data_IF_569035257653
#
_entry.id   IF_569035257653
#
_cell.length_a   1.000
_cell.length_b   1.000
_cell.length_c   1.000
_cell.angle_alpha   90.00
_cell.angle_beta   90.00
_cell.angle_gamma   90.00
#
_symmetry.space_group_name_H-M   'P 1'
#
loop_
_entity.id
_entity.type
_entity.pdbx_description
1 polymer ?
#
# COMPACT_ATOMS: atom_id res chain seq x y z
N UNK A 1 -16.74 -15.27 4.46
CA UNK A 1 -16.64 -14.22 4.99
C UNK A 1 -15.83 -12.74 4.83
N UNK A 2 -14.97 -13.26 4.26
CA UNK A 2 -14.09 -11.88 3.46
C UNK A 2 -14.49 -11.19 2.36
N UNK A 3 -15.51 -11.85 1.36
CA UNK A 3 -16.30 -11.12 0.45
C UNK A 3 -17.10 -10.00 0.86
N UNK A 4 -17.72 -10.48 2.18
CA UNK A 4 -18.58 -9.49 3.20
C UNK A 4 -18.09 -8.48 3.31
N UNK A 5 -16.96 -8.12 3.47
CA UNK A 5 -15.62 -7.07 4.00
C UNK A 5 -15.83 -6.31 2.77
N UNK A 6 -15.53 -6.51 1.58
CA UNK A 6 -15.46 -5.71 0.70
C UNK A 6 -16.36 -4.30 0.13
N UNK A 7 -16.16 -3.22 0.23
CA UNK A 7 -17.13 -2.04 -0.24
C UNK A 7 -17.84 -2.33 -1.37
N UNK A 8 -19.58 -2.49 -1.22
CA UNK A 8 -19.64 -2.78 -2.03
C UNK A 8 -19.89 -1.98 -3.61
N UNK A 9 -19.34 -0.68 -3.39
CA UNK A 9 -18.49 0.13 -4.70
C UNK A 9 -17.38 -1.19 -5.47
N UNK A 10 -16.85 -1.36 -4.88
CA UNK A 10 -15.90 -2.20 -5.50
C UNK A 10 -16.59 -3.58 -6.39
N UNK A 11 -16.53 -3.65 -7.51
CA UNK A 11 -16.95 -4.58 -8.56
C UNK A 11 -16.25 -6.01 -8.52
N UNK A 12 -17.03 -7.22 -7.69
CA UNK A 12 -16.22 -8.37 -7.63
C UNK A 12 -16.51 -9.03 -8.84
N UNK A 13 -15.86 -10.01 -9.64
CA UNK A 13 -16.35 -10.97 -10.26
C UNK A 13 -17.11 -12.42 -9.44
N UNK A 14 -18.10 -12.79 -10.47
CA UNK A 14 -18.96 -13.71 -9.41
C UNK A 14 -18.73 -14.78 -9.10
N UNK A 15 -17.03 -15.39 -9.56
CA UNK A 15 -15.97 -16.78 -8.76
C UNK A 15 -15.17 -16.23 -8.42
N UNK A 16 -15.41 -15.94 -7.40
CA UNK A 16 -14.31 -15.96 -5.97
C UNK A 16 -14.20 -16.64 -5.11
N UNK A 17 -13.77 -18.04 -5.34
CA UNK A 17 -13.46 -19.19 -4.68
C UNK A 17 -12.22 -19.28 -3.56
N UNK A 18 -11.15 -18.42 -4.06
CA UNK A 18 -9.59 -18.17 -3.14
C UNK A 18 -9.65 -16.78 -3.22
N UNK A 19 -8.99 -16.86 -1.56
CA UNK A 19 -7.93 -15.48 -1.27
C UNK A 19 -7.37 -15.28 -2.22
N UNK A 20 -6.45 -15.71 -3.27
CA UNK A 20 -5.61 -15.60 -4.36
C UNK A 20 -6.77 -14.71 -5.78
N UNK A 21 -8.08 -15.34 -5.81
CA UNK A 21 -8.50 -14.34 -7.05
C UNK A 21 -8.91 -13.68 -6.07
N UNK A 22 -9.34 -13.55 -5.03
CA UNK A 22 -10.00 -11.93 -4.53
C UNK A 22 -9.04 -11.36 -4.15
N UNK A 23 -7.65 -11.11 -3.91
CA UNK A 23 -6.60 -9.96 -4.35
C UNK A 23 -6.72 -9.77 -5.54
N UNK A 24 -6.10 -11.01 -6.33
CA UNK A 24 -6.15 -10.70 -7.59
C UNK A 24 -7.02 -9.30 -8.31
N UNK A 25 -8.30 -9.79 -8.12
CA UNK A 25 -9.75 -9.12 -8.21
C UNK A 25 -9.71 -7.75 -7.72
N UNK A 26 -9.35 -7.23 -6.55
CA UNK A 26 -9.71 -6.07 -5.60
C UNK A 26 -7.57 -5.58 -5.92
N UNK A 27 -6.46 -6.07 -6.60
CA UNK A 27 -5.73 -5.32 -7.49
C UNK A 27 -6.31 -4.63 -8.87
N UNK A 28 -6.55 -5.32 -9.42
CA UNK A 28 -7.22 -4.95 -10.80
C UNK A 28 -7.92 -3.88 -10.77
N UNK A 29 -8.84 -3.76 -9.40
CA UNK A 29 -9.59 -2.02 -9.53
C UNK A 29 -9.01 -1.23 -9.39
N UNK A 30 -9.69 0.07 -9.80
CA UNK A 30 -9.51 1.23 -9.91
C UNK A 30 -8.87 1.70 -8.99
N UNK A 31 -9.50 1.86 -7.93
CA UNK A 31 -9.20 2.74 -6.61
C UNK A 31 -7.70 1.72 -5.73
N UNK A 32 -7.43 0.70 -6.34
CA UNK A 32 -6.30 0.02 -5.91
C UNK A 32 -5.27 0.89 -6.72
N UNK A 33 -5.15 0.76 -7.78
CA UNK A 33 -4.33 1.94 -8.60
C UNK A 33 -4.08 3.45 -8.34
N UNK A 34 -5.64 3.80 -7.07
CA UNK A 34 -5.23 5.37 -6.92
C UNK A 34 -4.56 5.02 -5.74
N UNK A 35 -5.12 4.17 -4.89
CA UNK A 35 -4.03 4.09 -3.43
C UNK A 35 -2.85 3.72 -3.72
N UNK A 36 -2.40 2.94 -4.59
CA UNK A 36 -0.76 2.63 -5.52
C UNK A 36 0.00 3.50 -5.44
N UNK A 37 -0.71 4.90 -6.59
CA UNK A 37 -0.18 6.22 -7.18
C UNK A 37 -0.22 6.93 -5.58
N UNK A 38 -1.04 7.02 -4.86
CA UNK A 38 -0.79 7.61 -3.43
C UNK A 38 0.09 7.43 -2.82
N UNK A 39 -0.04 6.24 -2.47
CA UNK A 39 1.53 6.05 -1.39
C UNK A 39 2.95 6.33 -2.33
N UNK A 40 2.85 6.25 -3.47
CA UNK A 40 4.01 6.57 -4.21
C UNK A 40 4.36 8.05 -3.52
N UNK A 41 3.66 8.97 -3.80
CA UNK A 41 3.41 10.54 -3.89
C UNK A 41 3.43 10.89 -2.27
N UNK A 42 3.16 10.08 -1.30
CA UNK A 42 3.18 10.30 -0.25
C UNK A 42 5.04 9.69 0.08
N UNK A 43 5.60 8.69 -0.38
CA UNK A 43 6.67 8.66 -0.10
C UNK A 43 7.70 9.53 -0.78
N UNK A 44 7.52 10.33 -1.92
CA UNK A 44 8.31 11.55 -2.13
C UNK A 44 8.35 12.55 -1.34
N UNK A 45 7.01 12.47 -0.70
CA UNK A 45 6.90 14.08 0.61
C UNK A 45 7.63 13.54 1.91
N UNK A 46 8.13 11.95 1.90
CA UNK A 46 7.92 11.94 3.70
C UNK A 46 9.88 12.06 3.62
N UNK A 47 9.79 12.86 4.46
CA UNK A 47 11.10 13.41 5.28
C UNK A 47 11.64 12.77 6.33
N UNK A 48 13.07 12.60 6.82
CA UNK A 48 13.31 11.75 8.05
C UNK A 48 14.00 13.30 8.74
N UNK A 49 13.37 13.20 9.76
CA UNK A 49 14.08 13.82 11.45
C UNK A 49 14.64 13.30 11.87
N UNK A 50 16.36 13.61 12.10
CA UNK A 50 16.70 12.95 13.43
C UNK A 50 16.53 13.01 14.70
N UNK A 51 16.82 12.01 15.69
CA UNK A 51 16.44 12.12 16.92
C UNK A 51 16.86 13.18 17.62
N UNK A 52 18.26 13.95 17.10
CA UNK A 52 18.72 14.84 17.65
C UNK A 52 17.75 16.32 17.73
N UNK A 53 17.24 16.08 16.26
CA UNK A 53 16.11 17.27 15.91
C UNK A 53 14.61 17.24 16.74
N UNK A 54 14.73 16.40 17.43
CA UNK A 54 13.13 15.56 17.79
C UNK A 54 12.10 14.68 17.34
N UNK A 55 12.99 14.44 16.48
CA UNK A 55 12.54 13.25 15.54
C UNK A 55 11.90 11.61 15.62
N UNK A 56 11.70 10.72 15.22
CA UNK A 56 11.50 9.57 15.78
C UNK A 56 11.54 8.46 14.50
N UNK A 57 12.52 7.91 14.68
CA UNK A 57 13.64 6.92 13.51
C UNK A 57 12.65 5.68 13.44
N UNK A 58 12.23 5.10 14.82
CA UNK A 58 11.75 4.01 14.56
C UNK A 58 9.92 4.25 13.64
N UNK A 59 9.00 5.19 14.11
CA UNK A 59 7.91 5.66 13.50
C UNK A 59 8.78 6.38 11.99
N UNK A 60 9.52 6.87 11.18
CA UNK A 60 9.82 7.16 10.15
C UNK A 60 9.78 5.86 9.05
N UNK A 61 10.56 4.72 9.74
CA UNK A 61 10.65 3.26 9.11
C UNK A 61 9.46 2.63 9.09
N UNK A 62 8.62 2.67 9.94
CA UNK A 62 7.51 1.91 10.17
C UNK A 62 6.65 2.77 8.93
N UNK A 63 6.30 4.10 8.61
CA UNK A 63 6.00 4.28 7.82
C UNK A 63 6.84 4.79 6.94
N UNK A 64 7.78 4.51 6.21
CA UNK A 64 8.28 3.69 4.87
C UNK A 64 8.12 3.08 4.69
N UNK A 65 8.67 1.75 5.42
CA UNK A 65 8.08 0.88 4.94
C UNK A 65 7.03 0.17 4.51
N UNK A 66 5.95 0.51 5.57
CA UNK A 66 4.23 0.75 5.06
C UNK A 66 4.04 1.15 3.61
N UNK A 67 4.24 2.65 3.12
CA UNK A 67 3.88 3.03 1.43
C UNK A 67 4.90 2.46 0.99
N UNK A 68 6.04 1.75 1.07
CA UNK A 68 6.39 0.86 0.01
C UNK A 68 5.85 0.05 -0.17
N UNK A 69 5.40 -1.05 0.35
CA UNK A 69 4.77 -2.21 0.68
C UNK A 69 3.33 -1.49 -0.09
N UNK A 70 2.59 -0.88 0.37
CA UNK A 70 1.37 -0.36 -0.30
C UNK A 70 1.49 0.37 -1.74
N UNK A 71 2.53 0.63 -1.98
CA UNK A 71 2.75 1.12 -3.64
C UNK A 71 3.70 0.12 -4.10
N UNK A 72 3.40 -1.54 -3.88
CA UNK A 72 4.05 -2.18 -4.72
C UNK A 72 5.79 -2.13 -5.16
N UNK A 73 6.48 -1.39 -3.83
CA UNK A 73 7.74 -1.08 -4.08
C UNK A 73 8.44 -2.39 -3.11
N UNK A 74 8.47 -3.30 -3.92
CA UNK A 74 9.28 -4.62 -2.94
C UNK A 74 10.62 -4.78 -2.89
N UNK A 75 11.24 -4.16 -4.21
CA UNK A 75 12.64 -4.35 -4.92
C UNK A 75 13.43 -3.32 -3.76
N UNK A 76 14.56 -3.72 -3.23
CA UNK A 76 15.45 -3.37 -2.22
C UNK A 76 15.90 -1.81 -3.08
N UNK A 77 16.39 -2.01 -4.30
CA UNK A 77 17.44 -0.86 -4.90
C UNK A 77 15.86 -0.04 -5.42
N UNK A 78 14.55 -0.25 -5.72
CA UNK A 78 13.81 0.72 -5.98
C UNK A 78 13.40 1.23 -4.52
N UNK A 79 13.42 0.82 -3.53
CA UNK A 79 13.22 1.32 -2.22
C UNK A 79 14.52 2.94 -1.58
N UNK A 80 15.41 2.35 -2.56
CA UNK A 80 17.02 3.28 -2.06
C UNK A 80 16.55 4.89 -2.39
N UNK A 81 15.79 4.91 -3.83
CA UNK A 81 16.01 6.02 -4.90
C UNK A 81 14.57 6.84 -4.62
#
# INVERSE_FOLDING_TARGET
FALSLVDSNILLPTEIDSIVKLRKALKEDISFTIFKNTNKRKLQSLNYITESMGGDTSKFISNFLKLCYNAEIIDIEEQKN
#
